data_IF_282537440062
#
_entry.id   IF_282537440062
#
_cell.length_a   1.000
_cell.length_b   1.000
_cell.length_c   1.000
_cell.angle_alpha   90.00
_cell.angle_beta   90.00
_cell.angle_gamma   90.00
#
_symmetry.space_group_name_H-M   'P 1'
#
loop_
_entity.id
_entity.type
_entity.pdbx_description
1 polymer ?
#
# COMPACT_ATOMS: atom_id res chain seq x y z
N UNK A 1 3.51 18.63 -6.18
CA UNK A 1 2.93 20.14 -5.64
C UNK A 1 3.18 19.48 -3.82
N UNK A 2 4.29 19.90 -3.58
CA UNK A 2 5.10 19.82 -2.27
C UNK A 2 4.44 19.52 -0.87
N UNK A 3 3.51 18.86 -0.57
CA UNK A 3 3.07 18.68 0.97
C UNK A 3 3.02 16.96 1.34
N UNK A 4 4.13 16.24 1.88
CA UNK A 4 4.28 15.23 2.48
C UNK A 4 5.47 14.98 3.39
N UNK A 5 6.34 16.34 3.60
CA UNK A 5 7.11 16.04 4.28
C UNK A 5 7.45 17.12 5.49
N UNK A 6 6.17 16.88 6.46
CA UNK A 6 6.57 17.54 7.65
C UNK A 6 5.73 16.74 8.64
N UNK A 7 6.80 15.92 9.23
CA UNK A 7 6.67 15.20 10.56
C UNK A 7 8.00 14.52 11.19
N UNK A 8 9.17 15.38 10.59
CA UNK A 8 10.48 14.86 10.96
C UNK A 8 10.73 16.32 12.52
N UNK A 9 10.51 15.41 13.75
CA UNK A 9 10.94 16.54 14.63
C UNK A 9 12.39 16.30 14.32
N UNK A 10 13.25 17.04 14.15
CA UNK A 10 14.59 16.99 14.60
C UNK A 10 14.67 17.22 15.79
N UNK A 11 15.13 16.33 16.52
CA UNK A 11 15.72 17.21 18.05
C UNK A 11 17.20 17.01 17.72
N UNK A 12 17.41 17.98 18.16
CA UNK A 12 19.14 17.83 17.97
C UNK A 12 19.98 16.80 18.91
N UNK A 13 20.29 15.79 18.33
CA UNK A 13 20.55 14.32 19.41
C UNK A 13 19.54 13.62 19.40
N UNK A 14 18.34 13.84 19.23
CA UNK A 14 17.43 12.96 19.37
C UNK A 14 16.92 12.10 18.53
N UNK A 15 16.88 10.54 18.25
CA UNK A 15 15.89 9.25 17.66
C UNK A 15 15.24 9.95 17.31
N UNK A 16 14.83 9.18 15.62
CA UNK A 16 14.11 9.70 14.52
C UNK A 16 12.93 8.74 14.77
N UNK A 17 11.76 9.27 15.79
CA UNK A 17 10.17 8.57 16.34
C UNK A 17 9.58 9.33 15.14
N UNK A 18 8.59 8.19 14.93
CA UNK A 18 7.21 8.25 13.80
C UNK A 18 6.28 8.00 14.56
N UNK A 19 5.36 8.44 14.32
CA UNK A 19 3.61 7.91 15.34
C UNK A 19 2.76 7.30 14.18
N UNK A 20 2.51 6.12 14.45
CA UNK A 20 1.75 5.27 12.89
C UNK A 20 0.72 4.75 13.87
N UNK A 21 -0.38 4.35 13.49
CA UNK A 21 -1.70 4.22 13.60
C UNK A 21 -2.54 2.52 13.16
N UNK A 22 -2.66 1.94 14.00
CA UNK A 22 -3.27 0.71 13.34
C UNK A 22 -4.74 0.45 13.51
N UNK A 23 -5.49 0.63 12.63
CA UNK A 23 -6.88 -0.14 12.91
C UNK A 23 -7.47 -1.32 12.98
N UNK A 24 -8.22 -1.48 14.02
CA UNK A 24 -8.53 -2.87 14.69
C UNK A 24 -10.02 -2.76 15.43
N UNK A 25 -10.35 -4.20 15.15
CA UNK A 25 -11.91 -3.72 15.83
C UNK A 25 -11.80 -4.00 17.70
N UNK A 26 -10.36 -4.23 18.15
CA UNK A 26 -10.11 -4.10 19.46
C UNK A 26 -8.48 -3.51 20.00
N UNK A 27 -8.35 -3.03 20.77
CA UNK A 27 -7.18 -2.37 21.43
C UNK A 27 -6.01 -3.44 21.30
N UNK A 28 -4.95 -3.21 20.61
CA UNK A 28 -3.72 -3.76 20.35
C UNK A 28 -2.87 -3.27 20.89
N UNK A 29 -2.30 -3.61 22.47
CA UNK A 29 -1.12 -2.61 23.32
C UNK A 29 0.06 -3.59 22.88
N UNK A 30 -0.02 -4.68 22.54
CA UNK A 30 1.44 -5.31 22.09
C UNK A 30 1.00 -6.47 20.95
N UNK A 31 1.17 -5.62 19.61
CA UNK A 31 1.60 -6.75 18.50
C UNK A 31 2.10 -7.44 18.54
N UNK A 32 1.97 -8.73 18.25
CA UNK A 32 2.91 -10.18 18.03
C UNK A 32 3.53 -10.27 16.68
N UNK A 33 4.68 -10.38 16.95
CA UNK A 33 5.73 -10.58 15.63
C UNK A 33 4.78 -12.11 15.15
N UNK A 34 4.89 -12.10 13.54
CA UNK A 34 4.51 -13.34 12.99
C UNK A 34 2.78 -13.39 12.85
N UNK A 35 1.92 -12.43 13.48
CA UNK A 35 0.66 -12.55 13.90
C UNK A 35 -0.09 -12.21 12.82
N UNK A 36 -0.41 -12.07 11.67
CA UNK A 36 -0.90 -11.79 10.25
C UNK A 36 -1.21 -12.55 9.20
N UNK A 37 -2.60 -12.34 8.67
CA UNK A 37 -2.74 -12.92 7.30
C UNK A 37 -1.90 -12.45 6.50
N UNK A 38 -1.39 -14.26 5.97
CA UNK A 38 -0.27 -14.20 4.87
C UNK A 38 -0.38 -13.64 3.30
N UNK A 39 -1.75 -13.89 2.81
CA UNK A 39 -2.34 -12.97 1.85
C UNK A 39 -2.45 -11.31 1.99
N UNK A 40 -2.37 -10.77 2.67
CA UNK A 40 -1.87 -9.27 2.72
C UNK A 40 -1.09 -9.07 1.65
N UNK A 41 -1.36 -7.05 1.48
CA UNK A 41 -0.32 -6.91 0.21
C UNK A 41 1.44 -6.88 0.70
N UNK A 42 1.75 -6.82 1.30
CA UNK A 42 3.12 -7.19 1.88
C UNK A 42 3.43 -8.46 2.53
N UNK A 43 2.59 -9.19 2.68
CA UNK A 43 3.16 -10.85 3.77
C UNK A 43 2.62 -10.76 4.89
N UNK A 44 2.99 -11.57 5.71
CA UNK A 44 2.77 -11.58 7.35
C UNK A 44 3.47 -10.20 7.67
N UNK A 45 3.00 -9.15 8.34
CA UNK A 45 3.62 -7.87 9.15
C UNK A 45 2.23 -7.50 9.82
N UNK A 46 2.63 -6.24 10.61
CA UNK A 46 1.85 -5.58 11.25
C UNK A 46 1.88 -4.10 10.42
N UNK A 47 0.16 -3.75 9.79
CA UNK A 47 -0.29 -2.75 9.14
C UNK A 47 -0.51 -1.64 9.81
N UNK A 48 0.31 -0.53 9.45
CA UNK A 48 -0.35 0.58 10.08
C UNK A 48 -0.39 1.79 8.69
N UNK A 49 -0.56 3.06 9.43
CA UNK A 49 -0.36 3.89 8.75
C UNK A 49 -0.25 5.12 9.44
N UNK A 50 0.73 6.29 9.08
CA UNK A 50 0.51 7.14 9.43
C UNK A 50 -0.82 8.37 9.21
N UNK A 51 -1.72 8.08 9.16
CA UNK A 51 -2.87 9.00 9.16
C UNK A 51 -4.11 8.39 9.73
N UNK A 52 -4.29 8.71 10.76
CA UNK A 52 -4.89 8.43 12.00
C UNK A 52 -6.45 8.30 11.20
N UNK A 53 -7.63 9.05 10.86
CA UNK A 53 -8.87 8.82 10.21
C UNK A 53 -8.22 7.76 9.57
N UNK A 54 -7.55 7.35 8.71
CA UNK A 54 -7.46 6.24 7.99
C UNK A 54 -7.85 4.97 8.78
N UNK A 55 -6.52 5.04 9.80
CA UNK A 55 -6.69 3.61 10.60
C UNK A 55 -8.01 3.43 11.56
N UNK A 56 -9.03 4.73 11.71
CA UNK A 56 -10.22 4.67 12.32
C UNK A 56 -11.15 3.65 11.10
N UNK A 57 -11.01 4.26 9.64
CA UNK A 57 -11.99 3.74 8.76
C UNK A 57 -11.17 2.34 8.94
N UNK A 58 -10.31 1.63 9.03
CA UNK A 58 -9.96 0.41 8.98
C UNK A 58 -10.42 -0.32 10.27
N UNK A 59 -10.78 0.05 10.80
CA UNK A 59 -11.04 -0.68 12.17
C UNK A 59 -12.58 -0.77 12.38
N UNK A 60 -13.28 0.01 11.54
CA UNK A 60 -15.20 0.01 11.66
C UNK A 60 -15.17 -1.26 10.88
N UNK A 61 -16.36 -2.23 11.18
CA UNK A 61 -17.25 -2.91 10.72
C UNK A 61 -18.32 -2.30 10.28
N UNK A 62 -19.21 -3.06 9.44
CA UNK A 62 -20.79 -2.04 8.88
C UNK A 62 -21.39 -2.46 10.60
N UNK A 63 -21.07 -3.16 11.47
CA UNK A 63 -21.67 -3.22 12.64
C UNK A 63 -21.38 -2.95 13.91
N UNK A 64 -20.16 -2.84 14.21
CA UNK A 64 -19.16 -2.37 14.92
C UNK A 64 -18.16 -1.51 14.93
N UNK A 65 -18.06 -0.27 16.34
CA UNK A 65 -17.07 0.13 16.27
C UNK A 65 -15.67 -0.57 16.52
N UNK A 66 -14.60 1.04 15.58
CA UNK A 66 -12.98 0.28 15.89
C UNK A 66 -12.40 0.78 16.51
N UNK A 67 -11.09 0.87 16.59
CA UNK A 67 -10.48 1.67 17.21
C UNK A 67 -9.07 1.66 16.04
N UNK A 68 -8.39 2.76 16.78
CA UNK A 68 -7.52 3.64 16.05
C UNK A 68 -6.27 3.49 17.47
N UNK A 69 -5.46 2.54 17.41
CA UNK A 69 -4.59 1.96 17.84
C UNK A 69 -3.14 3.12 17.53
N UNK A 70 -2.84 3.75 18.51
CA UNK A 70 -1.34 4.63 18.40
C UNK A 70 -0.06 4.12 18.99
N UNK A 71 0.64 4.26 18.15
CA UNK A 71 2.05 3.84 18.43
C UNK A 71 3.58 4.93 17.87
N UNK A 72 4.45 4.37 19.02
CA UNK A 72 5.55 5.54 18.34
C UNK A 72 6.32 4.31 17.95
N UNK A 73 7.50 4.86 16.86
CA UNK A 73 8.59 3.72 16.67
C UNK A 73 9.64 4.34 16.37
N UNK A 74 10.76 3.88 16.65
CA UNK A 74 12.38 4.45 16.28
C UNK A 74 12.77 3.48 15.27
N UNK A 75 13.04 4.64 14.42
CA UNK A 75 13.49 4.13 12.83
C UNK A 75 14.44 4.26 12.73
N UNK A 76 15.61 4.55 13.84
CA UNK A 76 16.79 4.37 13.45
C UNK A 76 17.90 3.40 13.31
N UNK A 77 18.11 3.07 12.25
CA UNK A 77 19.54 1.45 12.35
C UNK A 77 18.08 0.22 11.87
N UNK A 78 16.94 0.69 11.54
CA UNK A 78 16.07 -0.16 11.03
C UNK A 78 16.22 -0.22 9.75
N UNK A 79 16.23 -0.88 8.76
CA UNK A 79 16.48 -1.48 7.13
C UNK A 79 14.59 -0.55 6.80
N UNK A 80 14.63 0.28 6.14
CA UNK A 80 13.48 0.92 5.68
C UNK A 80 13.62 0.66 4.06
N UNK A 81 12.43 -0.08 3.70
CA UNK A 81 12.20 -0.17 1.83
C UNK A 81 10.77 1.25 1.64
N UNK A 82 10.84 2.05 1.18
CA UNK A 82 10.17 2.90 0.60
C UNK A 82 10.05 2.67 -0.38
N UNK A 83 8.78 2.19 -0.90
CA UNK A 83 8.55 2.25 -2.51
C UNK A 83 7.92 3.50 -3.33
N UNK A 84 7.80 4.55 -2.68
CA UNK A 84 7.80 6.04 -3.39
C UNK A 84 8.80 6.83 -3.42
N UNK A 85 9.97 6.34 -3.32
CA UNK A 85 11.43 6.69 -3.40
C UNK A 85 11.50 6.16 -5.33
N UNK A 86 12.48 7.88 -5.57
CA UNK A 86 12.31 7.44 -7.07
C UNK A 86 13.00 6.03 -7.95
N UNK A 87 14.01 5.39 -6.90
CA UNK A 87 14.42 4.03 -7.06
C UNK A 87 13.48 2.96 -8.07
N UNK A 88 12.35 3.16 -7.23
CA UNK A 88 10.99 2.16 -7.86
C UNK A 88 10.33 3.00 -8.51
N UNK A 89 9.62 2.08 -9.17
CA UNK A 89 8.21 2.13 -9.95
C UNK A 89 7.17 1.50 -9.53
N UNK A 90 5.54 2.07 -10.09
CA UNK A 90 4.73 0.88 -9.86
C UNK A 90 5.05 -0.36 -9.84
N UNK A 91 5.40 -0.80 -10.88
CA UNK A 91 5.54 -2.54 -11.00
C UNK A 91 6.73 -3.14 -9.96
N UNK A 92 7.32 -2.20 -9.44
CA UNK A 92 8.02 -2.97 -7.88
C UNK A 92 6.77 -3.00 -6.72
N UNK A 93 6.22 -2.41 -6.72
CA UNK A 93 4.72 -2.45 -5.55
C UNK A 93 3.92 -3.86 -6.24
N UNK A 94 3.56 -3.69 -7.31
CA UNK A 94 2.53 -4.37 -8.13
C UNK A 94 3.10 -5.91 -7.80
N UNK A 95 4.76 -6.05 -8.43
CA UNK A 95 5.03 -7.31 -8.23
C UNK A 95 4.88 -7.76 -6.62
N UNK A 96 5.73 -7.17 -5.57
CA UNK A 96 5.24 -7.48 -4.54
C UNK A 96 3.79 -8.05 -4.22
N UNK A 97 2.73 -7.38 -4.97
CA UNK A 97 1.25 -7.61 -4.53
C UNK A 97 1.21 -9.09 -5.39
N UNK A 98 1.56 -9.10 -6.58
CA UNK A 98 1.74 -10.52 -6.98
C UNK A 98 2.19 -11.87 -6.29
N UNK A 99 3.07 -11.23 -5.83
CA UNK A 99 3.77 -12.49 -4.67
C UNK A 99 2.69 -12.84 -3.31
N UNK A 100 2.11 -11.67 -3.07
CA UNK A 100 1.44 -11.94 -1.84
C UNK A 100 -0.10 -12.21 -1.97
N UNK A 101 -0.45 -11.88 -3.00
CA UNK A 101 -2.05 -11.89 -2.96
C UNK A 101 -2.74 -13.09 -4.55
N UNK A 102 -3.39 -13.45 -4.04
CA UNK A 102 -4.19 -14.43 -5.37
C UNK A 102 -4.84 -13.78 -6.61
N UNK A 103 -4.27 -13.44 -7.49
CA UNK A 103 -4.41 -12.94 -8.93
C UNK A 103 -5.27 -14.28 -10.11
N UNK A 104 -6.07 -13.57 -10.28
CA UNK A 104 -6.96 -14.37 -11.45
C UNK A 104 -5.85 -13.96 -12.63
N UNK A 105 -5.05 -15.17 -13.36
CA UNK A 105 -3.78 -15.07 -13.69
C UNK A 105 -4.32 -16.12 -14.85
N UNK A 106 -5.84 -16.38 -15.35
CA UNK A 106 -6.13 -17.27 -16.34
C UNK A 106 -5.96 -17.05 -17.79
N UNK A 107 -5.63 -16.09 -17.97
CA UNK A 107 -5.85 -14.77 -19.90
C UNK A 107 -3.93 -15.78 -19.75
N UNK A 108 -3.69 -15.95 -20.80
CA UNK A 108 -2.30 -16.31 -21.30
C UNK A 108 -1.65 -14.62 -21.23
N UNK A 109 -2.08 -13.88 -21.38
CA UNK A 109 -1.38 -12.20 -21.09
C UNK A 109 -1.20 -11.91 -19.45
N UNK A 110 -2.46 -12.47 -18.86
CA UNK A 110 -1.89 -12.07 -17.28
C UNK A 110 -0.81 -13.28 -16.85
N UNK A 111 -1.20 -14.30 -17.37
CA UNK A 111 0.06 -15.69 -17.10
C UNK A 111 1.18 -14.83 -17.30
N UNK A 112 1.29 -13.91 -18.35
CA UNK A 112 2.90 -14.10 -18.87
C UNK A 112 3.26 -13.19 -18.25
N UNK A 113 2.37 -11.77 -18.58
CA UNK A 113 2.67 -10.71 -17.08
C UNK A 113 3.00 -10.85 -15.95
N UNK A 114 2.73 -11.81 -15.28
CA UNK A 114 2.87 -11.78 -13.80
C UNK A 114 4.14 -12.73 -13.84
N UNK A 115 4.44 -13.91 -14.51
CA UNK A 115 5.80 -14.45 -14.99
C UNK A 115 6.80 -12.94 -15.18
N UNK A 116 6.78 -12.60 -16.07
CA UNK A 116 7.74 -11.45 -16.32
C UNK A 116 8.30 -10.04 -15.32
N UNK A 117 6.98 -10.04 -14.59
CA UNK A 117 6.77 -9.20 -13.48
C UNK A 117 7.96 -9.57 -12.32
N UNK A 118 7.28 -11.04 -11.98
CA UNK A 118 8.30 -11.40 -10.61
C UNK A 118 10.08 -11.89 -11.11
N UNK A 119 9.90 -12.17 -12.36
CA UNK A 119 11.26 -12.09 -12.80
C UNK A 119 12.45 -10.96 -12.78
N UNK A 120 11.56 -9.85 -13.31
CA UNK A 120 12.25 -8.68 -13.70
C UNK A 120 12.19 -7.22 -12.51
N UNK A 121 10.96 -7.84 -12.11
CA UNK A 121 10.56 -6.04 -11.03
C UNK A 121 10.57 -7.15 -9.44
N UNK A 122 11.09 -8.15 -9.22
CA UNK A 122 11.38 -8.69 -7.92
C UNK A 122 12.23 -7.65 -6.35
N UNK A 123 11.66 -7.51 -5.54
CA UNK A 123 12.73 -7.02 -4.63
C UNK A 123 12.68 -7.90 -3.21
N UNK A 124 14.31 -7.46 -3.21
CA UNK A 124 14.37 -8.39 -1.79
C UNK A 124 13.47 -7.70 -0.20
N UNK A 125 12.52 -7.78 -0.67
CA UNK A 125 11.36 -6.53 0.66
C UNK A 125 11.43 -7.54 1.75
N UNK A 126 11.63 -8.90 2.00
CA UNK A 126 11.78 -9.77 2.77
C UNK A 126 12.87 -9.30 4.15
N UNK A 127 13.83 -8.96 3.35
CA UNK A 127 15.03 -8.07 3.70
C UNK A 127 14.52 -6.96 5.03
N UNK A 128 13.74 -6.22 4.66
CA UNK A 128 13.31 -5.08 5.66
C UNK A 128 12.67 -5.53 6.57
N UNK A 129 13.12 -4.18 7.63
CA UNK A 129 12.52 -4.17 8.95
C UNK A 129 10.92 -3.50 8.44
N UNK A 130 10.71 -2.80 7.79
CA UNK A 130 9.88 -1.79 7.66
C UNK A 130 9.39 -1.29 5.96
N UNK A 131 7.66 -1.83 5.43
CA UNK A 131 8.10 -1.47 4.36
C UNK A 131 7.18 -0.10 4.08
N UNK A 132 7.24 0.59 3.26
CA UNK A 132 6.28 2.07 3.08
C UNK A 132 5.94 1.80 1.76
N UNK A 133 4.71 1.44 1.09
CA UNK A 133 3.99 1.92 0.29
C UNK A 133 2.26 1.84 0.01
N UNK A 134 2.11 1.82 -1.17
CA UNK A 134 0.66 1.58 -1.25
C UNK A 134 0.04 0.65 -0.73
N UNK A 135 -1.21 1.04 -0.53
CA UNK A 135 -2.27 0.01 -0.05
C UNK A 135 -3.16 -0.56 -1.70
N UNK A 136 -3.12 -1.92 -1.45
CA UNK A 136 -4.55 -2.63 -2.10
C UNK A 136 -5.50 -3.06 -1.77
N UNK A 137 -6.86 -2.30 -1.22
CA UNK A 137 -7.81 -3.03 -0.70
C UNK A 137 -8.42 -3.15 -1.70
N UNK A 138 -9.98 -4.01 -1.77
CA UNK A 138 -9.95 -4.74 -2.60
C UNK A 138 -10.79 -4.05 -3.77
N UNK A 139 -10.99 -2.52 -4.10
CA UNK A 139 -11.17 -1.50 -5.20
C UNK A 139 -9.90 -1.40 -5.90
N UNK A 140 -9.27 -1.55 -4.78
CA UNK A 140 -7.40 -1.29 -5.58
C UNK A 140 -6.58 -2.62 -6.41
N UNK A 141 -7.40 -3.49 -5.78
CA UNK A 141 -6.67 -4.87 -6.34
C UNK A 141 -7.37 -4.87 -7.51
N UNK A 142 -8.93 -5.02 -7.72
CA UNK A 142 -9.30 -4.43 -9.36
C UNK A 142 -8.42 -3.83 -10.53
N UNK A 143 -7.74 -2.17 -10.01
CA UNK A 143 -6.97 -1.74 -10.72
C UNK A 143 -5.70 -2.63 -10.81
N UNK A 144 -5.25 -3.11 -10.22
CA UNK A 144 -4.04 -4.12 -10.54
C UNK A 144 -4.15 -4.87 -11.48
N UNK A 145 -5.33 -5.67 -11.30
CA UNK A 145 -5.63 -7.01 -12.19
C UNK A 145 -6.27 -6.49 -13.38
N UNK A 146 -6.87 -5.13 -13.88
CA UNK A 146 -6.99 -4.60 -14.98
C UNK A 146 -5.88 -3.95 -15.64
N UNK A 147 -4.58 -3.77 -14.84
CA UNK A 147 -3.44 -3.80 -15.91
C UNK A 147 -2.91 -4.74 -16.37
N UNK A 148 -2.70 -5.57 -15.20
CA UNK A 148 -2.26 -7.21 -15.57
C UNK A 148 -2.45 -8.00 -17.19
N UNK A 149 -3.72 -7.78 -16.88
CA UNK A 149 -4.96 -8.09 -18.12
C UNK A 149 -4.99 -7.00 -19.92
N UNK A 150 -4.15 -5.94 -19.63
CA UNK A 150 -4.47 -5.19 -20.78
C UNK A 150 -4.91 -3.96 -20.64
N UNK A 151 -6.51 -4.15 -19.70
CA UNK A 151 -7.56 -3.26 -19.82
C UNK A 151 -6.86 -2.00 -19.93
N UNK A 152 -5.81 -1.57 -18.56
CA UNK A 152 -5.42 -0.09 -18.25
C UNK A 152 -4.13 0.23 -18.54
N UNK A 153 -3.62 1.08 -18.84
CA UNK A 153 -2.45 1.56 -19.14
C UNK A 153 -1.74 1.74 -18.11
N UNK A 154 -0.03 1.98 -17.49
CA UNK A 154 0.70 1.93 -16.87
C UNK A 154 0.39 3.16 -16.10
N UNK A 155 0.04 4.77 -16.57
CA UNK A 155 -0.33 6.03 -16.42
C UNK A 155 -1.64 5.84 -15.68
N UNK A 156 -2.16 5.02 -15.89
CA UNK A 156 -4.25 4.67 -15.75
C UNK A 156 -4.20 4.23 -14.01
N UNK A 157 -3.12 3.25 -14.22
CA UNK A 157 -2.31 2.44 -12.99
C UNK A 157 -2.42 3.40 -12.00
N UNK A 158 -1.24 4.03 -12.08
CA UNK A 158 -0.43 4.87 -11.56
C UNK A 158 -1.02 6.16 -10.70
N UNK A 159 -2.16 6.89 -11.72
CA UNK A 159 -3.35 7.61 -11.14
C UNK A 159 -4.11 6.92 -10.13
N UNK A 160 -4.72 5.69 -10.73
CA UNK A 160 -6.08 4.77 -10.02
C UNK A 160 -5.45 4.74 -8.26
N UNK A 161 -4.47 4.21 -8.32
CA UNK A 161 -3.76 4.00 -6.81
C UNK A 161 -3.26 5.20 -6.32
N UNK A 162 -3.63 6.67 -6.31
CA UNK A 162 -3.77 7.59 -6.05
C UNK A 162 -5.59 8.21 -5.49
N UNK A 163 -6.42 7.64 -6.34
CA UNK A 163 -7.83 7.74 -6.20
C UNK A 163 -8.17 7.92 -4.34
N UNK A 164 -9.20 7.98 -4.00
CA UNK A 164 -9.57 8.03 -2.41
C UNK A 164 -8.81 7.91 -1.57
N UNK A 165 -7.52 8.75 -1.69
CA UNK A 165 -6.46 9.31 -1.07
C UNK A 165 -6.25 7.79 0.19
N UNK A 166 -5.84 6.87 0.30
CA UNK A 166 -6.22 5.72 0.46
C UNK A 166 -4.60 5.93 2.02
N UNK A 167 -3.43 6.84 1.16
CA UNK A 167 -2.53 7.24 1.98
C UNK A 167 -1.49 5.88 1.78
N UNK A 168 -0.85 5.44 2.53
CA UNK A 168 0.84 5.04 2.64
C UNK A 168 0.39 4.08 3.60
N UNK A 169 0.81 2.88 3.19
CA UNK A 169 1.03 1.54 4.63
C UNK A 169 2.18 1.89 4.69
N UNK A 170 2.56 1.47 6.10
CA UNK A 170 3.71 1.60 7.33
C UNK A 170 3.51 0.27 7.94
N UNK A 171 4.48 -1.05 7.11
CA UNK A 171 4.36 -2.50 7.73
C UNK A 171 5.66 -2.94 8.15
N UNK A 172 5.20 -2.93 9.45
CA UNK A 172 6.66 -3.66 10.30
C UNK A 172 6.65 -5.08 10.36
N UNK A 173 7.38 -5.78 9.29
CA UNK A 173 7.89 -6.55 8.98
C UNK A 173 9.12 -7.64 9.81
N UNK A 174 10.25 -7.32 10.47
CA UNK A 174 10.99 -7.96 11.10
C UNK A 174 10.55 -7.86 12.64
N UNK A 175 10.85 -8.79 13.76
CA UNK A 175 11.13 -8.78 15.08
C UNK A 175 11.97 -7.64 15.56
N UNK A 176 12.77 -7.10 14.96
CA UNK A 176 13.39 -6.05 15.24
C UNK A 176 12.75 -4.71 15.45
N UNK A 177 11.89 -4.68 14.65
CA UNK A 177 10.88 -3.04 14.37
C UNK A 177 9.45 -3.91 14.85
N UNK A 178 9.26 -4.54 15.56
CA UNK A 178 8.24 -5.05 16.63
C UNK A 178 8.61 -4.39 18.35
N UNK A 179 10.04 -4.91 18.69
CA UNK A 179 10.29 -4.69 19.66
C UNK A 179 10.35 -2.80 19.71
N UNK A 180 10.81 -1.92 18.36
CA UNK A 180 11.00 -0.57 18.46
C UNK A 180 9.20 -0.26 18.73
N UNK A 181 8.58 -0.28 18.61
CA UNK A 181 7.27 0.21 18.42
C UNK A 181 6.35 -0.23 19.86
N UNK A 182 6.08 1.48 20.34
CA UNK A 182 5.92 1.58 21.87
C UNK A 182 4.19 2.36 21.46
N UNK A 183 3.24 1.49 22.31
CA UNK A 183 2.18 1.67 22.23
C UNK A 183 1.99 2.66 23.39
N UNK A 184 0.95 3.77 22.21
CA UNK A 184 1.00 5.17 23.19
C UNK A 184 -0.82 5.64 23.64
N UNK A 185 -1.73 5.40 23.37
CA UNK A 185 -3.30 4.97 23.29
C UNK A 185 -3.84 4.51 21.77
N UNK A 186 -5.30 5.12 22.29
CA UNK A 186 -5.70 4.65 21.26
C UNK A 186 -7.25 5.99 21.40
N UNK A 187 -7.96 5.80 19.63
CA UNK A 187 -8.95 6.24 19.92
C UNK A 187 -10.11 5.62 19.12
N UNK A 188 -11.36 5.65 19.88
CA UNK A 188 -12.81 5.01 19.32
C UNK A 188 -12.76 5.56 17.33
N UNK A 189 -13.02 5.00 17.35
CA UNK A 189 -14.05 4.76 15.88
C UNK A 189 -15.54 4.72 15.80
N UNK A 190 -16.22 5.34 15.92
CA UNK A 190 -17.57 5.03 15.85
C UNK A 190 -18.39 4.74 14.88
N UNK A 191 -18.86 3.79 14.45
CA UNK A 191 -19.58 3.02 13.41
C UNK A 191 -20.28 3.85 12.33
N UNK A 192 -21.05 4.72 13.06
CA UNK A 192 -22.20 5.79 12.91
C UNK A 192 -21.58 6.84 11.84
N UNK A 193 -20.13 7.43 12.12
CA UNK A 193 -19.46 7.97 11.45
C UNK A 193 -18.38 7.25 10.31
N UNK A 194 -17.40 6.18 10.74
CA UNK A 194 -16.39 6.08 10.04
C UNK A 194 -16.82 5.15 9.03
N UNK A 195 -17.82 4.36 9.10
CA UNK A 195 -17.94 3.32 8.03
C UNK A 195 -18.48 3.84 7.35
N UNK A 196 -19.22 4.95 7.44
CA UNK A 196 -20.31 5.94 6.18
C UNK A 196 -19.05 6.51 5.45
N UNK A 197 -18.30 6.79 6.33
CA UNK A 197 -16.79 7.73 5.46
C UNK A 197 -16.33 6.62 4.88
N UNK A 198 -15.81 5.71 5.28
CA UNK A 198 -14.98 4.41 4.44
C UNK A 198 -15.91 4.23 3.31
N UNK A 199 -16.94 3.71 3.42
CA UNK A 199 -17.84 3.86 2.14
C UNK A 199 -18.28 4.70 1.14
N UNK A 200 -18.25 5.75 1.50
CA UNK A 200 -18.41 7.09 0.09
C UNK A 200 -16.94 7.20 0.05
N UNK A 201 -15.73 6.87 0.55
CA UNK A 201 -14.75 7.43 -0.12
C UNK A 201 -14.64 6.15 -0.98
N UNK A 202 -14.82 5.02 -0.92
CA UNK A 202 -14.60 3.68 -1.51
C UNK A 202 -15.64 3.24 -3.01
N UNK A 203 -16.72 4.53 -2.50
CA UNK A 203 -17.90 4.36 -3.17
C UNK A 203 -17.54 5.41 -4.48
N UNK A 204 -16.64 6.54 -4.06
CA UNK A 204 -15.96 7.65 -4.77
C UNK A 204 -15.18 7.48 -5.80
N UNK A 205 -14.19 6.52 -4.95
CA UNK A 205 -12.75 6.30 -5.47
C UNK A 205 -13.30 4.96 -6.90
N UNK A 206 -14.10 4.13 -6.74
CA UNK A 206 -14.72 3.12 -8.09
C UNK A 206 -15.18 4.44 -9.13
N UNK A 207 -16.33 4.80 -8.61
CA UNK A 207 -16.76 5.98 -9.44
C UNK A 207 -15.63 6.67 -10.63
N UNK A 208 -14.68 7.47 -9.73
CA UNK A 208 -13.43 8.08 -10.47
C UNK A 208 -12.89 7.13 -11.44
N UNK A 209 -12.18 6.29 -10.96
CA UNK A 209 -11.69 4.88 -11.51
C UNK A 209 -12.52 4.96 -13.35
N UNK A 210 -13.90 4.82 -13.04
CA UNK A 210 -14.15 4.09 -14.11
C UNK A 210 -14.57 5.31 -14.76
N UNK A 211 -14.99 6.44 -14.56
CA UNK A 211 -15.08 7.51 -15.26
C UNK A 211 -14.31 8.69 -16.03
N UNK A 212 -13.37 8.88 -15.16
CA UNK A 212 -11.79 9.15 -15.30
C UNK A 212 -10.50 8.49 -15.92
N UNK A 213 -10.43 7.00 -15.11
CA UNK A 213 -9.16 6.52 -15.87
C UNK A 213 -9.60 5.86 -16.73
N UNK A 214 -9.95 4.72 -16.21
CA UNK A 214 -10.84 3.69 -17.26
C UNK A 214 -10.65 3.40 -18.43
N UNK A 215 -11.84 4.73 -18.58
CA UNK A 215 -12.29 5.31 -20.45
C UNK A 215 -10.98 6.42 -20.77
N UNK A 216 -10.44 6.86 -20.56
CA UNK A 216 -9.47 7.67 -20.67
C UNK A 216 -7.81 7.21 -21.47
N UNK A 217 -8.33 6.13 -22.25
CA UNK A 217 -6.76 6.03 -22.62
C UNK A 217 -6.47 7.57 -23.72
N UNK A 218 -4.87 7.63 -23.85
CA UNK A 218 -4.13 8.46 -24.35
C UNK A 218 -2.92 8.01 -25.31
N UNK A 219 -3.08 8.58 -26.38
CA UNK A 219 -1.40 8.01 -27.15
C UNK A 219 -0.43 8.17 -26.57
N UNK A 220 0.14 7.02 -27.08
CA UNK A 220 1.37 7.14 -26.31
C UNK A 220 1.37 6.21 -24.60
N UNK A 221 0.44 5.80 -24.18
CA UNK A 221 0.18 5.10 -23.54
C UNK A 221 0.80 3.87 -23.54
N UNK A 222 1.17 3.27 -22.08
CA UNK A 222 2.07 2.54 -22.17
C UNK A 222 1.12 0.78 -21.64
N UNK A 223 1.19 -0.21 -22.04
CA UNK A 223 0.31 -1.08 -21.63
C UNK A 223 1.11 -2.19 -21.50
N UNK A 224 0.87 -3.04 -20.43
CA UNK A 224 1.62 -4.59 -19.92
C UNK A 224 2.01 -5.09 -21.53
N UNK A 225 1.45 -5.11 -22.30
CA UNK A 225 1.91 -5.61 -23.64
C UNK A 225 3.11 -5.39 -24.40
N UNK A 226 2.78 -3.64 -24.24
CA UNK A 226 4.40 -3.11 -25.04
C UNK A 226 5.63 -3.36 -23.61
N UNK A 227 5.15 -3.35 -22.71
CA UNK A 227 6.01 -3.58 -21.24
C UNK A 227 6.75 -5.08 -21.69
N UNK A 228 5.93 -6.27 -22.17
CA UNK A 228 6.28 -7.08 -22.37
C UNK A 228 6.91 -7.31 -23.72
N UNK A 229 6.67 -6.77 -24.86
CA UNK A 229 7.13 -7.34 -26.33
C UNK A 229 8.52 -6.34 -26.34
N UNK A 230 8.49 -5.24 -25.65
CA UNK A 230 9.54 -3.88 -25.60
C UNK A 230 10.83 -4.32 -24.50
N UNK A 231 10.81 -6.25 -23.84
CA UNK A 231 11.21 -6.27 -22.63
C UNK A 231 11.77 -5.53 -21.78
N UNK A 232 10.98 -4.61 -21.04
CA UNK A 232 11.10 -3.31 -20.40
C UNK A 232 11.85 -3.35 -18.84
N UNK A 233 12.91 -2.79 -18.23
CA UNK A 233 13.73 -3.15 -17.18
C UNK A 233 13.62 -1.75 -16.10
N UNK A 234 13.08 -2.24 -15.07
CA UNK A 234 13.23 -1.20 -13.96
C UNK A 234 13.68 0.48 -14.23
N UNK A 235 14.69 0.45 -15.05
CA UNK A 235 15.50 1.57 -15.08
C UNK A 235 14.98 1.91 -16.54
N UNK A 236 13.70 1.66 -17.06
CA UNK A 236 13.40 2.25 -18.40
C UNK A 236 12.71 3.88 -17.81
N UNK A 237 13.46 4.97 -18.80
CA UNK A 237 12.74 6.22 -18.08
C UNK A 237 11.13 6.31 -17.91
N UNK A 238 10.43 5.54 -19.07
CA UNK A 238 9.24 5.67 -19.65
C UNK A 238 8.01 5.25 -18.22
N UNK A 239 8.65 4.38 -17.08
CA UNK A 239 8.24 3.99 -15.93
C UNK A 239 8.01 5.20 -14.28
N UNK A 240 8.55 5.72 -14.58
CA UNK A 240 9.47 7.21 -13.78
C UNK A 240 8.51 8.28 -13.57
#
# INVERSE_FOLDING_TARGET
FLYAFRSIIRSRGGKMKKTVYHGSDHIIERPKYGYGKIYNDYGVGFYCTENQNMAKEWGVSADKNGYANRYEIECDGLKVLNLNMRDYTMLHWLTILLENREFDASTPLAAEAKEYLLQNFHLDYEKADIIIGYRADDSYFSFAADFINGAISYRQLSNAMRLGKLGQQFVLKSRRAFERLEFTGYEIASVQEWYKRKASRDHMARRQYFDLERNRRQRGDLYITTILDEEMKPDDPRLR
#
